data_IF_629776787586
#
_entry.id   IF_629776787586
#
_cell.length_a   1.000
_cell.length_b   1.000
_cell.length_c   1.000
_cell.angle_alpha   90.00
_cell.angle_beta   90.00
_cell.angle_gamma   90.00
#
_symmetry.space_group_name_H-M   'P 1'
#
loop_
_entity.id
_entity.type
_entity.pdbx_description
1 polymer ?
#
# COMPACT_ATOMS: atom_id res chain seq x y z
N UNK A 1 24.49 -6.08 47.05
CA UNK A 1 24.41 -7.31 46.01
C UNK A 1 23.70 -7.10 44.70
N UNK A 2 23.91 -6.05 43.72
CA UNK A 2 23.02 -5.90 42.75
C UNK A 2 22.58 -7.81 42.34
N UNK A 3 21.31 -8.19 42.22
CA UNK A 3 21.37 -8.97 41.90
C UNK A 3 21.37 -8.99 40.11
N UNK A 4 22.13 -9.71 39.52
CA UNK A 4 22.39 -9.55 38.09
C UNK A 4 20.78 -10.43 38.03
N UNK A 5 19.93 -10.06 37.59
CA UNK A 5 18.86 -10.69 36.83
C UNK A 5 19.02 -11.72 35.92
N UNK A 6 18.63 -12.90 35.61
CA UNK A 6 19.75 -14.24 35.01
C UNK A 6 18.44 -13.62 33.42
N UNK A 7 19.43 -13.58 32.22
CA UNK A 7 18.97 -13.30 30.99
C UNK A 7 18.38 -14.83 30.65
N UNK A 8 17.32 -14.81 30.87
CA UNK A 8 16.60 -16.28 29.98
C UNK A 8 16.91 -16.15 28.68
N UNK A 9 16.69 -17.35 27.99
CA UNK A 9 16.81 -18.14 26.77
C UNK A 9 15.88 -17.32 26.16
N UNK A 10 14.77 -17.27 26.14
CA UNK A 10 13.60 -16.53 25.25
C UNK A 10 14.32 -14.89 25.06
N UNK A 11 14.85 -14.48 26.46
CA UNK A 11 15.39 -12.64 26.32
C UNK A 11 16.94 -13.21 24.81
N UNK A 12 17.53 -14.03 25.12
CA UNK A 12 19.02 -14.41 24.42
C UNK A 12 18.33 -14.43 23.17
N UNK A 13 17.37 -15.21 22.86
CA UNK A 13 17.02 -15.47 21.25
C UNK A 13 16.46 -13.91 21.11
N UNK A 14 15.19 -13.32 21.51
CA UNK A 14 14.81 -11.73 21.02
C UNK A 14 15.78 -11.23 21.03
N UNK A 15 16.72 -10.73 21.50
CA UNK A 15 18.24 -9.52 21.35
C UNK A 15 19.08 -9.85 20.22
N UNK A 16 19.63 -11.36 19.72
CA UNK A 16 19.53 -11.84 18.76
C UNK A 16 19.25 -11.44 17.19
N UNK A 17 17.18 -11.73 17.60
CA UNK A 17 16.90 -11.44 16.11
C UNK A 17 16.87 -10.18 16.23
N UNK A 18 16.78 -8.98 17.19
CA UNK A 18 16.22 -7.91 16.96
C UNK A 18 17.61 -7.11 16.48
N UNK A 19 19.07 -7.20 16.98
CA UNK A 19 20.12 -7.08 16.37
C UNK A 19 20.50 -7.40 14.62
N UNK A 20 19.76 -8.95 14.50
CA UNK A 20 19.73 -9.05 13.07
C UNK A 20 19.18 -8.29 12.40
N UNK A 21 17.76 -7.79 12.60
CA UNK A 21 16.97 -7.02 11.86
C UNK A 21 17.32 -5.72 11.57
N UNK A 22 18.00 -5.11 13.14
CA UNK A 22 18.61 -3.78 13.26
C UNK A 22 19.58 -3.59 12.23
N UNK A 23 20.29 -4.42 12.02
CA UNK A 23 21.47 -4.71 10.73
C UNK A 23 20.89 -4.57 8.96
N UNK A 24 19.85 -4.67 8.96
CA UNK A 24 19.29 -4.65 8.03
C UNK A 24 19.62 -3.03 6.72
N UNK A 25 20.37 -2.07 7.17
CA UNK A 25 20.53 -1.54 6.50
C UNK A 25 21.93 -1.63 5.91
N UNK A 26 22.72 -2.01 6.77
CA UNK A 26 24.24 -2.50 5.81
C UNK A 26 23.75 -3.84 5.11
N UNK A 27 22.93 -4.42 5.50
CA UNK A 27 22.55 -5.95 4.40
C UNK A 27 22.26 -5.14 3.17
N UNK A 28 21.11 -4.32 2.69
CA UNK A 28 20.46 -3.76 2.27
C UNK A 28 21.10 -3.11 1.49
N UNK A 29 22.64 -2.24 2.20
CA UNK A 29 23.87 -1.11 0.83
C UNK A 29 24.33 -2.22 0.25
N UNK A 30 24.71 -3.78 0.61
CA UNK A 30 25.39 -4.71 -0.09
C UNK A 30 24.56 -5.40 -1.80
N UNK A 31 23.40 -5.72 -1.19
CA UNK A 31 22.46 -6.58 -1.57
C UNK A 31 21.74 -5.37 -3.22
N UNK A 32 21.60 -4.14 -2.50
CA UNK A 32 20.79 -2.87 -3.83
C UNK A 32 21.93 -2.48 -4.51
N UNK A 33 22.06 -2.90 -5.53
CA UNK A 33 23.09 -1.99 -6.12
C UNK A 33 22.43 -1.37 -7.58
N UNK A 34 21.83 -0.70 -6.69
CA UNK A 34 21.05 0.69 -7.93
C UNK A 34 22.27 1.42 -8.53
N UNK A 35 21.93 1.28 -10.24
CA UNK A 35 22.84 1.84 -11.03
C UNK A 35 22.09 3.40 -11.51
N UNK A 36 22.75 4.31 -11.45
CA UNK A 36 21.94 6.10 -11.72
C UNK A 36 22.71 6.51 -12.78
N UNK A 37 23.31 5.52 -13.82
CA UNK A 37 24.50 6.48 -14.81
C UNK A 37 23.11 6.86 -16.03
N UNK A 38 21.70 6.02 -16.23
CA UNK A 38 20.67 6.69 -16.47
C UNK A 38 20.07 5.71 -15.70
N UNK A 39 18.12 6.65 -16.23
CA UNK A 39 17.11 6.01 -15.83
C UNK A 39 16.64 4.34 -16.37
N UNK A 40 17.49 3.94 -17.51
CA UNK A 40 17.25 2.58 -17.90
C UNK A 40 17.92 1.29 -17.23
N UNK A 41 19.23 2.02 -17.02
CA UNK A 41 20.29 1.19 -16.01
C UNK A 41 19.72 0.93 -14.73
N UNK A 42 18.98 2.31 -14.16
CA UNK A 42 18.50 2.33 -13.06
C UNK A 42 17.18 0.90 -13.13
N UNK A 43 16.11 1.31 -13.81
CA UNK A 43 15.24 0.29 -14.49
C UNK A 43 16.18 -1.18 -14.27
N UNK A 44 16.88 -1.33 -15.19
CA UNK A 44 17.95 -2.95 -15.08
C UNK A 44 18.04 -3.08 -13.86
N UNK A 45 18.85 -2.40 -12.77
CA UNK A 45 19.34 -2.43 -11.93
C UNK A 45 18.52 -2.95 -10.81
N UNK A 46 17.10 -2.64 -10.57
CA UNK A 46 16.54 -3.02 -9.95
C UNK A 46 15.67 -3.99 -9.71
N UNK A 47 15.72 -4.92 -11.22
CA UNK A 47 14.76 -5.50 -12.31
C UNK A 47 14.32 -6.67 -11.38
N UNK A 48 15.94 -7.81 -10.64
CA UNK A 48 15.91 -9.04 -10.05
C UNK A 48 15.12 -8.80 -8.30
N UNK A 49 15.17 -7.58 -7.60
CA UNK A 49 14.48 -7.21 -6.78
C UNK A 49 12.97 -7.05 -7.13
N UNK A 50 12.24 -6.17 -8.32
CA UNK A 50 11.46 -6.55 -8.49
C UNK A 50 10.61 -8.22 -8.65
N UNK A 51 11.52 -8.83 -9.50
CA UNK A 51 10.97 -9.65 -9.25
C UNK A 51 10.71 -10.86 -7.72
N UNK A 52 12.22 -10.65 -7.40
CA UNK A 52 11.78 -10.73 -5.94
C UNK A 52 10.21 -10.98 -5.05
N UNK A 53 9.95 -9.63 -4.91
CA UNK A 53 8.59 -8.78 -4.68
C UNK A 53 7.76 -9.24 -5.72
N UNK A 54 7.49 -9.65 -6.60
CA UNK A 54 6.13 -10.41 -7.39
C UNK A 54 5.88 -11.79 -6.56
N UNK A 55 7.05 -12.32 -6.44
CA UNK A 55 7.83 -13.48 -6.17
C UNK A 55 7.38 -13.80 -4.43
N UNK A 56 7.83 -12.87 -3.42
CA UNK A 56 6.90 -12.76 -2.41
C UNK A 56 5.49 -12.68 -2.54
N UNK A 57 4.54 -12.31 -3.44
CA UNK A 57 3.26 -11.38 -3.70
C UNK A 57 2.40 -12.40 -4.57
N UNK A 58 3.17 -13.71 -4.62
CA UNK A 58 2.14 -14.90 -5.82
C UNK A 58 1.35 -15.30 -4.54
N UNK A 59 0.27 -15.54 -5.91
CA UNK A 59 -0.69 -16.77 -5.16
C UNK A 59 -0.28 -18.16 -4.67
N UNK A 60 -0.60 -18.87 -3.87
CA UNK A 60 -0.61 -20.14 -3.39
C UNK A 60 -0.72 -21.44 -4.96
N UNK A 61 0.39 -21.87 -5.07
CA UNK A 61 0.44 -22.74 -6.25
C UNK A 61 -0.56 -23.33 -6.23
N UNK A 62 -1.37 -23.66 -7.87
CA UNK A 62 -2.29 -24.01 -8.42
C UNK A 62 -3.25 -23.05 -7.75
N UNK A 63 -3.52 -21.89 -7.63
CA UNK A 63 -4.37 -21.09 -7.91
C UNK A 63 -4.58 -20.04 -8.51
N UNK A 64 -5.79 -20.08 -9.64
CA UNK A 64 -5.69 -19.38 -10.78
C UNK A 64 -6.35 -17.91 -10.46
N UNK A 65 -5.74 -16.90 -10.77
CA UNK A 65 -5.17 -15.17 -11.34
C UNK A 65 -6.63 -15.29 -11.90
N UNK A 66 -7.27 -15.71 -12.60
CA UNK A 66 -8.60 -15.08 -13.47
C UNK A 66 -10.09 -14.91 -12.71
N UNK A 67 -10.37 -13.59 -13.37
CA UNK A 67 -11.64 -13.84 -13.11
C UNK A 67 -13.00 -14.50 -13.50
N UNK A 68 -13.78 -15.27 -13.31
CA UNK A 68 -15.19 -15.69 -13.43
C UNK A 68 -16.42 -15.11 -13.12
N UNK A 69 -17.32 -15.29 -13.34
CA UNK A 69 -19.11 -14.15 -13.11
C UNK A 69 -18.85 -13.53 -13.06
N UNK A 70 -18.76 -12.58 -13.63
CA UNK A 70 -18.24 -10.83 -13.74
C UNK A 70 -19.63 -10.12 -13.58
N UNK A 71 -20.12 -9.71 -12.71
CA UNK A 71 -21.24 -8.67 -12.70
C UNK A 71 -21.31 -7.38 -12.26
N UNK A 72 -21.80 -6.56 -12.92
CA UNK A 72 -21.49 -5.39 -12.88
C UNK A 72 -23.09 -4.86 -12.59
N UNK A 73 -23.39 -4.36 -11.53
CA UNK A 73 -24.84 -3.66 -11.04
C UNK A 73 -24.76 -2.69 -10.80
N UNK A 74 -26.28 -2.08 -10.42
CA UNK A 74 -26.39 -1.07 -9.62
C UNK A 74 -26.65 -0.96 -8.47
N UNK A 75 -26.03 -0.23 -8.05
CA UNK A 75 -26.01 -0.49 -6.28
C UNK A 75 -26.38 0.98 -5.84
N UNK A 76 -26.49 2.17 -6.26
CA UNK A 76 -27.55 3.44 -5.84
C UNK A 76 -27.80 4.25 -7.58
N UNK A 77 -27.87 5.63 -6.98
CA UNK A 77 -27.96 6.43 -8.04
C UNK A 77 -27.06 6.70 -9.11
N UNK A 78 -25.51 6.52 -8.32
CA UNK A 78 -24.47 7.28 -8.58
C UNK A 78 -23.06 5.89 -8.85
N UNK A 79 -23.44 4.93 -8.10
CA UNK A 79 -22.38 3.86 -7.60
C UNK A 79 -23.55 2.68 -8.11
N UNK A 80 -22.12 1.68 -8.80
CA UNK A 80 -21.96 0.33 -9.19
C UNK A 80 -21.32 -0.54 -8.70
N UNK A 81 -21.78 -1.79 -8.55
CA UNK A 81 -20.69 -2.91 -7.67
C UNK A 81 -20.62 -3.94 -8.72
N UNK A 82 -19.14 -4.05 -8.24
CA UNK A 82 -18.31 -4.70 -8.93
C UNK A 82 -18.17 -6.34 -8.30
N UNK A 83 -18.86 -7.25 -8.96
CA UNK A 83 -18.81 -9.00 -8.23
C UNK A 83 -18.26 -9.51 -9.56
N UNK A 84 -17.17 -10.25 -8.63
CA UNK A 84 -16.51 -11.61 -9.42
C UNK A 84 -16.20 -12.38 -8.78
N UNK A 85 -15.82 -14.02 -9.43
CA UNK A 85 -15.38 -14.95 -8.74
C UNK A 85 -13.67 -15.14 -8.85
N UNK A 86 -12.96 -15.03 -8.12
CA UNK A 86 -12.00 -15.30 -8.58
C UNK A 86 -11.13 -16.34 -7.50
N UNK A 87 -9.70 -17.28 -7.64
CA UNK A 87 -9.33 -18.64 -7.70
C UNK A 87 -10.69 -19.61 -6.95
N UNK A 88 -10.87 -19.96 -8.26
CA UNK A 88 -12.22 -20.65 -8.23
C UNK A 88 -13.48 -20.33 -7.38
N UNK A 89 -13.61 -20.32 -6.31
CA UNK A 89 -14.98 -19.49 -5.79
C UNK A 89 -15.01 -18.42 -4.91
N UNK A 90 -13.89 -17.97 -4.83
CA UNK A 90 -13.86 -16.45 -3.90
C UNK A 90 -14.40 -15.68 -4.66
N UNK A 91 -15.81 -15.27 -3.78
CA UNK A 91 -16.26 -13.76 -4.30
C UNK A 91 -15.72 -12.41 -4.08
N UNK A 92 -15.28 -11.57 -4.52
CA UNK A 92 -14.95 -10.51 -4.95
C UNK A 92 -15.91 -9.07 -5.20
N UNK A 93 -16.02 -8.46 -4.22
CA UNK A 93 -16.88 -6.98 -4.47
C UNK A 93 -16.27 -5.52 -4.43
N UNK A 94 -16.13 -4.99 -5.27
CA UNK A 94 -16.05 -3.40 -5.39
C UNK A 94 -17.24 -2.46 -5.80
N UNK A 95 -16.96 -1.31 -5.41
CA UNK A 95 -17.84 -0.23 -5.68
C UNK A 95 -17.09 0.72 -6.84
N UNK A 96 -17.80 1.41 -7.57
CA UNK A 96 -17.30 1.77 -8.78
C UNK A 96 -17.85 3.42 -8.74
N UNK A 97 -17.69 4.55 -9.10
CA UNK A 97 -18.24 5.42 -9.20
C UNK A 97 -17.83 6.34 -10.22
N UNK A 98 -18.09 6.92 -11.04
CA UNK A 98 -18.17 8.05 -12.28
C UNK A 98 -17.96 9.17 -11.86
N UNK A 99 -17.24 10.13 -12.65
CA UNK A 99 -17.27 11.62 -11.93
C UNK A 99 -18.34 11.52 -11.93
N UNK A 100 -18.42 12.85 -11.16
CA UNK A 100 -19.94 13.43 -11.06
C UNK A 100 -19.92 14.69 -12.09
N UNK A 101 -20.38 14.57 -13.32
CA UNK A 101 -20.05 15.65 -14.87
C UNK A 101 -19.44 15.71 -15.38
N UNK A 102 -18.83 15.30 -16.16
CA UNK A 102 -18.15 15.74 -17.52
C UNK A 102 -18.06 14.96 -18.70
N UNK A 103 -19.69 15.35 -19.36
CA UNK A 103 -20.35 15.26 -20.60
C UNK A 103 -19.65 15.33 -21.82
N UNK A 104 -17.76 16.00 -21.61
CA UNK A 104 -17.19 15.83 -22.49
C UNK A 104 -16.08 14.85 -22.77
N UNK A 105 -15.88 13.82 -21.72
CA UNK A 105 -14.85 12.87 -22.17
C UNK A 105 -14.82 11.88 -21.93
N UNK A 106 -14.51 10.75 -23.08
CA UNK A 106 -14.64 9.63 -23.58
C UNK A 106 -14.70 8.98 -22.48
N UNK A 107 -13.32 8.81 -22.04
CA UNK A 107 -12.64 8.05 -20.71
C UNK A 107 -12.26 9.08 -19.88
N UNK A 108 -11.99 8.24 -18.61
CA UNK A 108 -11.84 9.02 -17.68
C UNK A 108 -10.84 8.34 -16.77
N UNK A 109 -9.75 9.38 -15.92
CA UNK A 109 -8.54 9.10 -15.18
C UNK A 109 -9.18 8.19 -13.89
N UNK A 110 -8.50 6.88 -13.20
CA UNK A 110 -9.11 6.09 -12.65
C UNK A 110 -8.22 6.39 -11.57
N UNK A 111 -8.58 6.15 -10.08
CA UNK A 111 -8.36 5.95 -8.87
C UNK A 111 -8.60 4.98 -8.15
N UNK A 112 -7.93 4.13 -7.91
CA UNK A 112 -8.46 2.87 -6.67
C UNK A 112 -8.07 3.04 -5.42
N UNK A 113 -9.15 3.36 -4.80
CA UNK A 113 -9.65 3.59 -3.60
C UNK A 113 -9.27 2.67 -2.32
N UNK A 114 -8.23 2.45 -1.51
CA UNK A 114 -7.68 1.29 -0.70
C UNK A 114 -8.57 1.68 0.95
N UNK A 115 -8.99 1.25 1.33
CA UNK A 115 -9.62 1.17 2.65
C UNK A 115 -8.26 0.77 3.64
N UNK A 116 -8.20 1.50 5.29
CA UNK A 116 -7.84 0.70 6.04
C UNK A 116 -8.11 -0.51 6.94
N UNK A 117 -7.64 -1.19 8.11
CA UNK A 117 -8.34 -1.89 8.42
C UNK A 117 -9.81 -1.42 9.35
N UNK A 118 -10.40 -1.95 10.22
CA UNK A 118 -11.93 -1.32 10.48
C UNK A 118 -12.80 -0.50 9.36
N UNK A 119 -12.31 -0.63 7.86
CA UNK A 119 -12.87 0.84 7.21
C UNK A 119 -13.52 -0.39 5.85
N UNK A 120 -14.03 0.29 5.07
CA UNK A 120 -14.96 -0.56 3.56
C UNK A 120 -14.80 0.49 2.72
N UNK A 121 -15.38 0.32 1.46
CA UNK A 121 -15.57 1.10 0.51
C UNK A 121 -16.37 2.10 0.46
N UNK A 122 -17.46 1.54 2.12
CA UNK A 122 -18.44 3.02 2.18
C UNK A 122 -17.70 3.72 3.00
N UNK A 123 -16.71 3.71 3.77
CA UNK A 123 -15.72 4.65 4.49
C UNK A 123 -15.24 5.88 3.71
N UNK A 124 -14.50 4.94 2.29
CA UNK A 124 -13.76 5.73 1.54
C UNK A 124 -15.08 6.66 0.89
N UNK A 125 -16.01 6.64 0.50
CA UNK A 125 -17.03 7.01 0.32
C UNK A 125 -17.98 8.02 1.10
N UNK A 126 -17.73 8.05 2.24
CA UNK A 126 -18.33 8.71 3.57
C UNK A 126 -19.84 8.35 3.28
N UNK A 127 -20.43 7.41 3.49
CA UNK A 127 -21.61 6.65 3.26
C UNK A 127 -21.59 6.02 4.83
N UNK A 128 -20.42 5.57 5.59
CA UNK A 128 -20.06 5.35 6.93
C UNK A 128 -19.70 6.09 7.73
N UNK A 129 -20.40 6.95 8.74
CA UNK A 129 -20.01 8.06 8.97
C UNK A 129 -18.78 7.97 10.54
N UNK A 130 -18.84 7.20 10.80
CA UNK A 130 -18.12 6.45 11.80
C UNK A 130 -16.54 6.20 12.00
N UNK A 131 -16.25 6.76 10.83
CA UNK A 131 -14.71 6.87 10.21
C UNK A 131 -14.50 7.49 9.86
N UNK A 132 -15.58 8.46 9.24
CA UNK A 132 -15.56 9.98 8.27
C UNK A 132 -13.97 10.51 8.06
N UNK A 133 -14.24 11.00 9.69
CA UNK A 133 -13.03 11.57 10.05
C UNK A 133 -11.34 11.63 9.30
N UNK A 134 -11.19 10.46 9.50
CA UNK A 134 -10.33 9.87 8.70
C UNK A 134 -10.01 9.70 7.53
N UNK A 135 -11.06 9.78 6.54
CA UNK A 135 -10.83 8.91 5.49
C UNK A 135 -11.47 10.21 4.50
N UNK A 136 -11.91 11.45 4.88
CA UNK A 136 -12.60 12.93 4.57
C UNK A 136 -13.18 11.95 3.47
N UNK A 137 -14.17 11.39 3.37
CA UNK A 137 -14.63 10.69 2.05
C UNK A 137 -13.78 10.98 0.30
N UNK A 138 -12.82 10.87 0.31
CA UNK A 138 -11.69 10.60 -0.20
C UNK A 138 -12.14 10.25 -1.89
N UNK A 139 -12.86 9.47 -1.62
CA UNK A 139 -13.26 8.19 -2.85
C UNK A 139 -14.55 9.45 -3.96
N UNK A 140 -15.30 9.89 -2.96
CA UNK A 140 -16.18 10.74 -3.19
C UNK A 140 -15.72 11.92 -3.81
N UNK A 141 -15.04 12.87 -3.22
CA UNK A 141 -14.45 14.11 -3.59
C UNK A 141 -13.39 13.77 -4.50
N UNK A 142 -12.93 12.74 -5.07
CA UNK A 142 -12.32 12.86 -6.14
C UNK A 142 -13.03 12.48 -7.42
N UNK A 143 -14.28 11.99 -7.27
CA UNK A 143 -15.67 11.84 -8.24
C UNK A 143 -16.10 13.21 -8.49
N UNK A 144 -16.28 14.00 -7.87
CA UNK A 144 -16.39 15.28 -7.84
C UNK A 144 -15.52 16.63 -8.32
N UNK A 145 -13.88 15.97 -8.46
CA UNK A 145 -12.84 16.17 -9.22
C UNK A 145 -12.35 15.78 -10.46
N UNK A 146 -13.27 15.11 -10.85
CA UNK A 146 -13.06 14.70 -12.40
C UNK A 146 -12.08 13.07 -12.70
N UNK A 147 -12.21 12.48 -10.65
CA UNK A 147 -11.59 11.08 -11.17
C UNK A 147 -12.94 9.85 -10.82
N UNK A 148 -12.62 8.97 -12.46
CA UNK A 148 -13.51 7.54 -12.06
C UNK A 148 -12.62 6.98 -10.70
N UNK A 149 -13.43 6.34 -9.71
CA UNK A 149 -12.71 5.90 -8.45
C UNK A 149 -13.76 4.35 -8.48
N UNK A 150 -12.53 3.20 -8.02
CA UNK A 150 -13.24 2.14 -7.97
C UNK A 150 -12.59 1.47 -6.17
N UNK A 151 -13.24 1.08 -5.17
CA UNK A 151 -13.09 0.73 -4.05
C UNK A 151 -13.27 -0.71 -3.71
N UNK A 152 -12.44 -1.63 -3.65
CA UNK A 152 -12.37 -2.66 -3.71
C UNK A 152 -12.42 -3.02 -2.09
N UNK A 153 -13.60 -4.12 -1.20
CA UNK A 153 -13.78 -4.81 -0.38
C UNK A 153 -12.70 -5.44 0.05
N UNK A 154 -11.93 -5.52 0.89
CA UNK A 154 -10.81 -5.85 1.42
C UNK A 154 -10.99 -6.40 2.71
N UNK A 155 -10.45 -7.55 3.12
CA UNK A 155 -10.52 -7.76 4.85
C UNK A 155 -10.21 -7.44 6.09
N UNK A 156 -11.31 -6.42 6.84
CA UNK A 156 -10.65 -5.47 7.38
C UNK A 156 -10.67 -5.76 8.71
N UNK A 157 -11.23 -6.92 9.16
CA UNK A 157 -10.86 -7.39 10.61
C UNK A 157 -9.50 -8.17 10.84
N UNK A 158 -8.83 -7.67 12.13
CA UNK A 158 -7.46 -8.21 12.41
C UNK A 158 -7.77 -9.99 12.60
N UNK A 159 -8.73 -10.43 13.35
CA UNK A 159 -8.44 -11.45 14.01
C UNK A 159 -8.67 -12.45 12.76
N UNK A 160 -9.45 -12.19 11.80
CA UNK A 160 -10.02 -12.87 10.27
C UNK A 160 -9.19 -12.62 9.53
N UNK A 161 -8.15 -11.59 9.59
CA UNK A 161 -6.38 -11.40 9.01
C UNK A 161 -5.98 -12.20 8.96
N UNK A 162 -5.41 -12.33 10.35
CA UNK A 162 -4.42 -12.95 10.98
C UNK A 162 -4.24 -14.71 10.78
N UNK A 163 -5.63 -15.26 11.14
CA UNK A 163 -6.16 -16.65 10.41
C UNK A 163 -6.06 -17.20 9.12
N UNK A 164 -6.37 -15.74 8.47
CA UNK A 164 -6.15 -16.35 6.63
C UNK A 164 -5.02 -15.96 6.67
N UNK A 165 -3.72 -15.34 7.00
CA UNK A 165 -2.43 -14.84 6.84
C UNK A 165 -1.97 -16.05 7.51
N UNK A 166 -1.98 -16.65 8.34
CA UNK A 166 -1.19 -18.12 8.91
C UNK A 166 -1.40 -18.90 7.76
N UNK A 167 -2.86 -19.19 7.30
CA UNK A 167 -2.95 -20.23 6.37
C UNK A 167 -2.15 -20.15 5.08
N UNK A 168 -1.99 -18.94 4.86
CA UNK A 168 -1.34 -18.29 3.58
C UNK A 168 0.03 -18.82 3.55
N UNK A 169 0.92 -18.21 5.03
CA UNK A 169 2.10 -18.44 5.33
C UNK A 169 2.75 -19.58 4.83
N UNK A 170 1.88 -20.59 5.56
CA UNK A 170 2.16 -22.07 5.37
C UNK A 170 1.97 -22.78 4.05
N UNK A 171 0.93 -21.91 2.69
CA UNK A 171 1.49 -22.27 0.75
C UNK A 171 2.15 -21.29 0.44
N UNK A 172 3.12 -20.62 1.25
CA UNK A 172 4.41 -19.84 0.89
C UNK A 172 3.55 -18.49 0.35
N UNK A 173 2.84 -17.78 1.14
CA UNK A 173 2.17 -16.64 0.47
C UNK A 173 1.75 -15.77 1.82
N UNK A 174 1.08 -14.75 1.69
CA UNK A 174 0.49 -13.64 2.59
C UNK A 174 -0.98 -13.28 2.22
N UNK A 175 -1.63 -13.22 2.94
CA UNK A 175 -2.96 -12.54 3.11
C UNK A 175 -2.71 -11.30 1.96
N UNK A 176 -1.97 -10.45 2.23
CA UNK A 176 -1.53 -9.05 0.99
C UNK A 176 -1.22 -9.83 -0.31
N UNK A 177 -0.54 -10.68 -0.38
CA UNK A 177 -0.49 -11.61 -1.93
C UNK A 177 -1.69 -12.12 -2.37
N UNK A 178 -3.01 -12.60 -1.31
CA UNK A 178 -4.02 -12.97 -2.22
C UNK A 178 -4.83 -11.40 -2.91
N UNK A 179 -4.84 -10.58 -2.40
CA UNK A 179 -5.94 -9.24 -1.94
C UNK A 179 -5.33 -8.62 -3.10
N UNK A 180 -3.80 -8.29 -2.94
CA UNK A 180 -3.72 -8.41 -4.27
C UNK A 180 -3.34 -8.04 -5.58
N UNK A 181 -3.45 -9.66 -5.94
CA UNK A 181 -4.11 -10.10 -7.43
C UNK A 181 -5.47 -9.88 -7.08
N UNK A 182 -6.21 -9.95 -6.32
CA UNK A 182 -7.77 -9.44 -6.65
C UNK A 182 -7.84 -8.30 -6.97
N UNK A 183 -7.17 -7.43 -6.44
CA UNK A 183 -6.95 -5.76 -6.75
C UNK A 183 -6.53 -5.59 -8.69
N UNK A 184 -5.67 -6.37 -9.45
CA UNK A 184 -5.02 -6.52 -10.08
C UNK A 184 -6.33 -7.46 -11.61
N UNK A 185 -6.92 -8.24 -10.59
CA UNK A 185 -7.88 -8.70 -11.49
C UNK A 185 -9.48 -7.73 -11.79
N UNK A 186 -8.90 -7.38 -10.76
CA UNK A 186 -10.16 -5.67 -10.69
C UNK A 186 -9.89 -5.01 -11.15
N UNK A 187 -8.45 -4.48 -11.74
CA UNK A 187 -8.07 -3.31 -12.32
C UNK A 187 -8.18 -4.07 -13.84
N UNK A 188 -8.42 -5.26 -14.80
CA UNK A 188 -8.40 -5.93 -15.66
C UNK A 188 -10.38 -5.38 -15.73
N UNK A 189 -10.98 -6.11 -15.13
CA UNK A 189 -12.09 -5.87 -15.16
C UNK A 189 -12.78 -4.58 -15.58
N UNK A 190 -11.94 -3.85 -14.93
CA UNK A 190 -12.39 -1.93 -14.87
C UNK A 190 -11.96 -1.80 -16.89
N UNK A 191 -10.92 -2.34 -16.95
CA UNK A 191 -9.94 -1.55 -18.03
C UNK A 191 -11.15 -2.09 -19.31
N UNK A 192 -11.32 -2.99 -19.30
CA UNK A 192 -12.65 -3.97 -20.36
C UNK A 192 -13.66 -3.48 -20.41
N UNK A 193 -14.46 -2.87 -19.02
CA UNK A 193 -15.86 -3.07 -19.02
C UNK A 193 -16.34 -1.62 -19.00
N UNK A 194 -15.44 -0.12 -18.20
CA UNK A 194 -15.61 0.66 -17.87
C UNK A 194 -14.88 1.67 -18.69
N UNK A 195 -15.31 3.21 -18.99
CA UNK A 195 -14.78 4.24 -19.91
C UNK A 195 -13.57 4.69 -18.73
N UNK A 196 -12.54 4.01 -18.37
CA UNK A 196 -11.16 4.46 -18.11
C UNK A 196 -10.34 4.34 -19.07
N UNK A 197 -9.39 5.52 -18.99
CA UNK A 197 -8.09 5.63 -19.49
C UNK A 197 -7.04 4.76 -18.66
N UNK A 198 -7.07 3.78 -19.69
CA UNK A 198 -5.21 3.11 -19.49
C UNK A 198 -4.19 3.98 -18.90
N UNK A 199 -3.72 4.97 -19.58
CA UNK A 199 -3.16 6.53 -19.01
C UNK A 199 -3.14 7.02 -18.02
N UNK A 200 -4.06 6.94 -17.18
CA UNK A 200 -4.47 7.95 -16.51
C UNK A 200 -5.15 7.06 -15.00
N UNK A 201 -4.16 6.30 -14.45
CA UNK A 201 -4.67 5.34 -13.35
C UNK A 201 -3.92 5.62 -12.11
N UNK A 202 -4.41 5.72 -11.08
CA UNK A 202 -3.60 5.69 -9.64
C UNK A 202 -4.18 5.24 -8.75
N UNK A 203 -3.28 4.70 -7.88
CA UNK A 203 -3.96 4.10 -6.60
C UNK A 203 -3.96 5.27 -5.09
N UNK A 204 -4.60 5.12 -4.33
CA UNK A 204 -4.66 5.85 -3.21
C UNK A 204 -5.11 5.04 -1.41
N UNK A 205 -4.47 5.11 -0.90
CA UNK A 205 -5.26 4.66 0.56
C UNK A 205 -4.66 5.04 1.47
N UNK A 206 -5.36 4.84 2.59
CA UNK A 206 -4.99 4.99 4.21
C UNK A 206 -4.74 3.73 5.24
N UNK A 207 -3.63 3.82 6.12
CA UNK A 207 -3.40 2.83 6.86
C UNK A 207 -3.04 2.14 5.88
N UNK A 208 -3.71 0.69 6.60
CA UNK A 208 -3.67 -0.96 6.00
C UNK A 208 -3.83 -0.41 4.08
N UNK A 209 -4.61 0.16 3.80
CA UNK A 209 -4.64 1.04 2.25
C UNK A 209 -3.54 1.71 1.66
N UNK A 210 -2.77 2.06 2.49
CA UNK A 210 -1.78 2.66 2.09
C UNK A 210 -0.71 1.94 1.89
N UNK A 211 -0.86 0.71 2.67
CA UNK A 211 0.37 -0.49 2.62
C UNK A 211 -0.23 -0.77 1.50
N UNK A 212 -1.30 -1.51 0.62
CA UNK A 212 -1.81 -1.69 -0.54
C UNK A 212 -1.25 -0.64 -1.56
N UNK A 213 -1.29 0.33 -1.56
CA UNK A 213 -0.62 1.48 -2.46
C UNK A 213 0.78 1.21 -2.56
N UNK A 214 1.57 1.34 -1.33
CA UNK A 214 2.98 0.98 -1.48
C UNK A 214 2.98 -0.34 -2.21
N UNK A 215 2.29 -1.49 -1.93
CA UNK A 215 2.83 -3.07 -2.36
C UNK A 215 2.39 -3.05 -3.51
N UNK A 216 1.47 -2.66 -4.23
CA UNK A 216 0.65 -2.82 -5.67
C UNK A 216 1.55 -2.19 -6.73
N UNK A 217 2.07 -0.93 -6.62
CA UNK A 217 2.84 0.11 -7.23
C UNK A 217 4.03 -1.19 -8.30
N UNK A 218 4.61 -1.46 -7.23
CA UNK A 218 5.66 -2.30 -8.12
C UNK A 218 4.98 -3.62 -8.37
N UNK A 219 4.23 -3.66 -8.64
CA UNK A 219 3.81 -5.05 -9.36
C UNK A 219 3.01 -4.86 -10.56
N UNK A 220 2.10 -3.38 -10.25
CA UNK A 220 1.05 -3.13 -11.44
C UNK A 220 1.59 -1.64 -11.49
N UNK A 221 2.29 -2.29 -13.17
CA UNK A 221 2.96 -1.45 -14.05
C UNK A 221 1.62 0.22 -14.70
N UNK A 222 1.09 -0.34 -14.50
CA UNK A 222 -0.22 0.50 -15.27
C UNK A 222 -0.98 1.76 -13.93
N UNK A 223 -0.57 1.29 -12.94
CA UNK A 223 -0.74 2.46 -11.92
C UNK A 223 0.35 3.57 -12.16
N UNK A 224 0.10 4.39 -12.81
CA UNK A 224 0.79 5.87 -12.93
C UNK A 224 1.47 6.69 -11.53
N UNK A 225 0.68 6.98 -10.37
CA UNK A 225 0.88 7.57 -9.42
C UNK A 225 -0.03 6.87 -8.14
N UNK A 226 0.65 7.15 -6.94
CA UNK A 226 -0.11 6.79 -5.97
C UNK A 226 0.24 7.68 -4.64
N UNK A 227 -0.37 7.57 -3.92
CA UNK A 227 -0.85 8.26 -2.57
C UNK A 227 -0.77 7.41 -1.40
N UNK A 228 0.45 7.09 -0.84
CA UNK A 228 0.34 6.07 0.21
C UNK A 228 0.21 6.94 1.91
N UNK A 229 -1.40 7.40 2.44
CA UNK A 229 -1.41 7.53 3.75
C UNK A 229 -1.41 7.16 4.89
N UNK A 230 -0.53 7.25 5.81
CA UNK A 230 -0.32 6.85 7.07
C UNK A 230 0.16 5.22 7.42
N UNK A 231 0.80 5.16 6.35
CA UNK A 231 1.61 3.41 6.69
C UNK A 231 3.27 4.02 6.32
N UNK A 232 3.73 4.32 5.25
CA UNK A 232 5.05 4.41 4.92
C UNK A 232 5.85 4.51 6.44
N UNK A 233 6.68 3.56 7.08
CA UNK A 233 7.46 3.60 8.03
C UNK A 233 8.84 3.50 7.96
N UNK A 234 9.82 3.65 9.33
CA UNK A 234 10.86 3.26 8.91
C UNK A 234 11.27 1.72 9.74
N UNK A 235 10.95 0.74 8.98
CA UNK A 235 10.50 -0.69 9.28
C UNK A 235 10.89 -1.30 10.30
N UNK A 236 12.57 -1.02 10.55
CA UNK A 236 12.45 -1.71 11.75
C UNK A 236 12.47 -1.20 12.97
N UNK A 237 12.07 0.17 13.11
CA UNK A 237 11.71 0.96 14.30
C UNK A 237 10.09 -0.07 14.71
N UNK A 238 9.63 0.59 13.16
CA UNK A 238 8.18 -0.34 13.37
C UNK A 238 7.81 -1.54 13.98
N UNK A 239 8.94 -2.69 13.64
CA UNK A 239 8.65 -4.12 13.99
C UNK A 239 9.01 -4.35 14.82
N UNK A 240 9.83 -4.03 15.29
CA UNK A 240 11.01 -4.57 16.36
C UNK A 240 11.54 -3.86 17.45
N UNK A 241 11.44 -2.42 17.11
CA UNK A 241 11.47 -1.21 18.79
C UNK A 241 10.16 -1.26 19.06
N UNK A 242 10.30 -1.43 20.67
CA UNK A 242 8.56 -1.05 21.30
C UNK A 242 9.20 0.45 21.91
N UNK A 243 8.37 1.46 21.91
CA UNK A 243 8.69 2.48 22.08
C UNK A 243 7.16 3.42 22.75
N UNK A 244 7.21 4.42 23.49
CA UNK A 244 5.71 5.09 23.78
C UNK A 244 5.67 6.38 22.75
N UNK A 245 6.22 6.59 22.25
CA UNK A 245 5.89 7.59 21.05
C UNK A 245 5.18 7.29 19.48
N UNK A 246 5.59 5.85 19.29
CA UNK A 246 4.76 5.33 18.38
C UNK A 246 4.63 3.56 18.56
N UNK A 247 3.36 3.36 18.10
CA UNK A 247 3.41 1.65 17.89
C UNK A 247 3.98 0.97 17.50
N UNK A 248 4.52 0.05 18.15
CA UNK A 248 5.26 -1.34 17.69
C UNK A 248 4.71 -2.64 17.36
N UNK A 249 4.95 -3.27 16.49
CA UNK A 249 3.58 -4.72 15.60
C UNK A 249 4.35 -5.74 16.59
N UNK A 250 5.40 -5.81 17.01
CA UNK A 250 6.07 -6.80 17.74
C UNK A 250 5.12 -7.86 18.95
N UNK A 251 4.65 -6.67 19.76
CA UNK A 251 3.37 -6.85 20.81
C UNK A 251 2.25 -7.19 20.20
N UNK A 252 1.94 -7.03 19.15
CA UNK A 252 0.64 -6.79 18.83
C UNK A 252 0.04 -8.46 18.29
N UNK A 253 -1.30 -8.41 17.76
CA UNK A 253 -1.75 -9.37 17.37
C UNK A 253 -2.02 -9.60 15.99
N UNK A 254 -1.25 -8.47 15.49
CA UNK A 254 -1.34 -8.00 13.53
C UNK A 254 -0.56 -8.68 12.98
N UNK A 255 -0.81 -10.26 13.44
CA UNK A 255 0.17 -11.04 12.15
C UNK A 255 0.40 -10.84 10.69
N UNK A 256 -0.78 -9.94 9.79
CA UNK A 256 -0.42 -9.94 8.70
C UNK A 256 0.62 -8.97 8.12
N UNK A 257 1.15 -7.28 9.09
CA UNK A 257 2.33 -7.38 9.27
C UNK A 257 3.54 -7.62 8.99
N UNK A 258 3.90 -8.63 9.26
CA UNK A 258 4.69 -9.64 9.21
C UNK A 258 4.96 -10.38 8.21
N UNK A 259 5.66 -9.65 7.08
CA UNK A 259 5.60 -10.05 5.60
C UNK A 259 7.38 -10.67 5.82
N UNK A 260 7.45 -12.54 5.03
CA UNK A 260 8.35 -12.94 4.86
C UNK A 260 9.24 -11.85 3.81
N UNK A 261 10.61 -11.58 4.30
CA UNK A 261 11.36 -11.00 2.68
C UNK A 261 11.23 -9.63 3.35
N UNK A 262 10.61 -8.78 4.13
CA UNK A 262 10.72 -7.40 4.86
C UNK A 262 11.62 -7.45 5.74
N UNK A 263 12.60 -6.78 5.95
CA UNK A 263 13.48 -6.20 6.82
C UNK A 263 14.93 -7.39 6.77
N UNK A 264 14.68 -8.59 5.59
CA UNK A 264 15.54 -9.16 5.19
C UNK A 264 15.89 -8.54 3.60
N UNK A 265 14.81 -8.14 2.55
CA UNK A 265 15.27 -8.02 1.52
C UNK A 265 14.70 -6.51 1.46
N UNK A 266 13.96 -6.54 1.79
CA UNK A 266 13.36 -5.04 1.72
C UNK A 266 12.65 -3.90 2.67
N UNK A 267 13.23 -2.95 2.66
CA UNK A 267 12.44 -2.09 3.66
C UNK A 267 11.19 -0.90 2.38
N UNK A 268 10.52 0.08 3.25
CA UNK A 268 9.77 1.16 2.46
C UNK A 268 10.15 1.79 1.11
N UNK A 269 11.11 2.10 2.06
CA UNK A 269 12.02 3.38 0.73
C UNK A 269 12.87 2.35 -0.43
N UNK A 270 13.01 0.77 -0.05
CA UNK A 270 13.05 0.13 -1.10
C UNK A 270 12.05 -0.19 -2.22
N UNK A 271 10.64 -0.30 -1.56
CA UNK A 271 9.94 -0.51 -2.23
C UNK A 271 9.60 1.05 -3.53
N UNK A 272 9.66 2.05 -2.64
CA UNK A 272 9.36 2.89 -3.39
C UNK A 272 10.46 2.82 -4.54
N UNK A 273 11.74 2.98 -4.58
CA UNK A 273 12.82 2.48 -5.71
C UNK A 273 12.44 1.81 -6.33
N UNK A 274 11.69 0.83 -6.15
CA UNK A 274 10.88 -0.46 -7.40
C UNK A 274 9.67 0.39 -7.66
N UNK A 275 9.14 1.51 -7.38
CA UNK A 275 8.10 2.19 -8.03
C UNK A 275 8.92 3.36 -8.96
N UNK A 276 9.79 3.70 -8.43
CA UNK A 276 10.88 4.64 -9.53
C UNK A 276 10.90 4.36 -10.89
N UNK A 277 10.63 5.30 -11.93
CA UNK A 277 10.65 6.70 -11.55
C UNK A 277 8.66 7.26 -11.32
N UNK A 278 8.11 6.16 -11.20
CA UNK A 278 6.79 6.96 -10.80
C UNK A 278 5.94 7.67 -9.85
N UNK A 279 5.46 8.82 -10.05
CA UNK A 279 5.15 9.81 -8.85
C UNK A 279 4.51 8.82 -8.01
N UNK A 280 5.41 9.16 -6.52
CA UNK A 280 4.49 8.82 -5.31
C UNK A 280 4.26 9.77 -3.93
N UNK A 281 3.18 10.21 -3.74
CA UNK A 281 3.14 10.98 -2.56
C UNK A 281 2.96 9.99 -1.35
N UNK A 282 4.23 10.23 -0.14
CA UNK A 282 3.52 10.25 1.19
C UNK A 282 2.83 11.16 2.36
N UNK A 283 2.22 10.42 2.87
CA UNK A 283 1.08 11.76 3.83
C UNK A 283 1.43 11.13 5.41
N UNK A 284 1.97 11.56 5.88
CA UNK A 284 1.86 11.29 7.68
C UNK A 284 1.29 12.40 8.47
N UNK A 285 0.61 12.13 9.57
CA UNK A 285 -0.29 13.19 10.25
C UNK A 285 1.10 13.66 11.97
N UNK A 286 1.35 15.04 11.90
CA UNK A 286 2.20 14.74 13.19
C UNK A 286 1.53 14.60 14.24
N UNK A 287 0.58 13.99 15.14
CA UNK A 287 -0.08 13.54 16.09
C UNK A 287 -0.36 12.25 15.45
N UNK A 288 -0.58 11.77 14.34
CA UNK A 288 -0.43 10.38 14.18
C UNK A 288 0.74 9.18 15.79
N UNK A 289 -0.34 8.88 16.34
CA UNK A 289 0.33 7.95 17.14
C UNK A 289 0.53 6.43 17.13
N UNK A 290 0.48 6.12 15.56
CA UNK A 290 0.85 5.09 14.81
C UNK A 290 2.19 5.09 14.93
N UNK A 291 2.66 6.25 13.92
CA UNK A 291 4.06 6.43 13.21
C UNK A 291 4.76 8.11 13.96
N UNK A 292 5.78 7.72 13.96
CA UNK A 292 6.66 8.95 14.32
C UNK A 292 6.96 9.55 13.16
N UNK A 293 6.19 10.73 13.01
CA UNK A 293 6.90 11.35 11.85
C UNK A 293 8.13 11.20 11.44
N UNK A 294 8.97 12.18 12.82
CA UNK A 294 10.92 12.02 12.93
C UNK A 294 11.23 10.38 11.90
N UNK A 295 10.63 9.32 12.34
CA UNK A 295 11.35 8.19 11.46
C UNK A 295 10.50 8.05 10.53
N UNK A 296 9.05 8.52 10.26
CA UNK A 296 8.94 8.53 8.37
C UNK A 296 9.64 9.75 7.82
N UNK A 297 10.63 10.74 7.96
CA UNK A 297 11.34 11.66 7.50
C UNK A 297 12.46 10.36 7.36
N UNK A 298 13.37 9.81 8.19
CA UNK A 298 14.43 9.10 8.11
C UNK A 298 13.87 7.86 6.94
N UNK A 299 13.18 7.43 6.76
CA UNK A 299 12.91 6.93 5.78
C UNK A 299 12.40 7.37 4.37
N UNK A 300 12.14 8.53 4.94
CA UNK A 300 12.03 8.91 3.35
C UNK A 300 12.59 10.13 2.90
N UNK A 301 13.78 10.21 3.55
CA UNK A 301 15.14 10.69 2.85
C UNK A 301 16.10 9.55 2.22
N UNK A 302 15.58 8.46 2.96
CA UNK A 302 16.39 7.19 1.82
C UNK A 302 15.95 6.73 0.47
N UNK A 303 14.35 7.02 0.72
CA UNK A 303 13.55 6.59 -0.38
C UNK A 303 13.90 7.95 -1.57
N UNK A 304 13.97 8.97 -0.67
CA UNK A 304 14.41 10.25 -2.04
C UNK A 304 15.47 10.25 -2.53
N UNK A 305 16.27 9.13 -2.11
CA UNK A 305 17.76 9.33 -2.94
C UNK A 305 17.54 8.99 -4.41
N UNK A 306 17.14 7.95 -4.65
CA UNK A 306 16.91 7.35 -5.93
C UNK A 306 16.42 8.31 -7.01
N UNK A 307 15.25 8.87 -6.39
CA UNK A 307 14.60 10.01 -7.41
C UNK A 307 15.59 11.29 -7.53
N UNK A 308 16.29 11.53 -6.72
CA UNK A 308 17.34 12.84 -6.54
C UNK A 308 18.37 12.13 -7.52
N UNK A 309 19.27 10.98 -7.29
CA UNK A 309 19.81 10.79 -8.48
C UNK A 309 19.35 10.86 -9.75
N UNK A 310 18.68 10.43 -9.66
CA UNK A 310 18.20 10.26 -11.29
C UNK A 310 17.86 11.62 -11.93
N UNK A 311 17.68 13.20 -10.70
CA UNK A 311 16.83 14.21 -11.55
C UNK A 311 15.60 13.80 -11.86
N UNK A 312 14.75 13.74 -10.76
CA UNK A 312 13.15 13.05 -11.06
C UNK A 312 12.82 13.53 -9.68
N UNK A 313 13.22 14.38 -8.60
CA UNK A 313 12.67 14.90 -7.36
C UNK A 313 11.63 14.81 -6.87
N UNK A 314 11.10 15.68 -8.04
CA UNK A 314 9.74 16.46 -7.53
C UNK A 314 8.24 15.26 -7.91
N UNK A 315 8.52 13.88 -8.49
CA UNK A 315 8.30 13.29 -8.47
C UNK A 315 7.83 12.01 -7.19
N UNK A 316 8.77 12.75 -6.06
CA UNK A 316 8.28 11.93 -4.51
C UNK A 316 8.41 13.23 -3.94
N UNK A 317 6.95 13.36 -3.37
CA UNK A 317 6.49 14.15 -2.59
C UNK A 317 6.03 13.47 -0.61
N UNK A 318 6.49 14.51 0.66
CA UNK A 318 6.54 13.93 1.14
C UNK A 318 5.66 14.94 1.81
N UNK A 319 4.18 14.81 2.11
CA UNK A 319 2.90 15.75 2.83
C UNK A 319 3.08 15.43 4.53
N UNK A 320 3.20 16.18 5.21
CA UNK A 320 3.76 16.09 6.61
C UNK A 320 2.40 16.97 7.53
N UNK A 321 1.53 16.64 7.47
CA UNK A 321 -0.37 17.45 8.17
C UNK A 321 0.06 17.85 9.38
N UNK A 322 -0.98 18.19 10.19
CA UNK A 322 -0.75 18.18 11.57
C UNK A 322 -1.69 17.45 12.04
N UNK A 323 -2.36 17.37 11.27
CA UNK A 323 -3.52 15.74 11.53
C UNK A 323 -2.86 14.48 12.85
N UNK A 324 -3.86 13.99 12.92
CA UNK A 324 -3.32 12.07 12.96
C UNK A 324 -3.63 11.04 12.72
N UNK A 325 -3.97 10.42 12.86
CA UNK A 325 -4.17 8.69 11.98
C UNK A 325 -5.19 9.13 10.58
N UNK A 326 -5.01 10.42 10.19
CA UNK A 326 -6.18 10.83 9.07
C UNK A 326 -5.40 10.75 7.40
N UNK A 327 -5.64 11.19 6.20
CA UNK A 327 -5.63 11.34 4.74
C UNK A 327 -5.73 12.91 4.85
N UNK A 328 -4.84 14.08 4.33
CA UNK A 328 -4.88 15.15 3.42
C UNK A 328 -5.16 14.80 2.30
N UNK A 329 -6.70 15.41 1.94
CA UNK A 329 -7.02 15.04 0.72
C UNK A 329 -6.18 16.51 0.10
N UNK A 330 -6.82 17.80 0.37
CA UNK A 330 -6.36 18.70 -0.64
C UNK A 330 -4.66 18.43 -1.06
N UNK A 331 -3.36 18.16 -1.02
CA UNK A 331 -2.84 17.32 -0.89
C UNK A 331 -2.81 16.77 -1.83
N UNK A 332 -3.18 15.70 -1.61
CA UNK A 332 -3.70 14.56 -2.46
C UNK A 332 -4.07 14.64 -4.21
N UNK A 333 -5.15 15.25 -3.65
CA UNK A 333 -5.80 15.71 -4.94
C UNK A 333 -4.76 16.75 -5.97
N UNK A 334 -3.85 17.85 -5.56
CA UNK A 334 -3.34 18.56 -5.74
C UNK A 334 -1.86 17.46 -6.74
N UNK A 335 -1.57 16.62 -5.97
CA UNK A 335 -0.10 15.84 -6.17
C UNK A 335 -0.84 14.61 -7.26
N UNK A 336 -2.19 14.10 -7.42
CA UNK A 336 -3.04 13.58 -8.68
C UNK A 336 -2.79 14.27 -9.95
N UNK A 337 -3.57 15.92 -9.54
CA UNK A 337 -3.70 16.17 -10.94
C UNK A 337 -2.28 16.82 -11.38
N UNK A 338 -1.09 16.91 -11.22
CA UNK A 338 0.15 17.02 -11.80
C UNK A 338 0.66 15.92 -11.95
N UNK A 339 -0.08 14.53 -12.43
CA UNK A 339 0.70 13.52 -12.68
C UNK A 339 -0.54 12.09 -13.22
N UNK A 340 -1.42 12.90 -13.67
CA UNK A 340 -2.62 12.47 -14.54
C UNK A 340 -2.99 13.17 -15.03
#
# INVERSE_FOLDING_TARGET
MSEQTEITAAQNWENLLRQLIADYPNRSSTEWKRDFSSLEDFLNSVRSQRSKWAELMKLPAGLPATAKQIEISKADQCQRKITFTFCHEMKFSAWYQPPVQKESQPRFPLVICLHGIGGSPQSTMGTDQRLDASYHRFASRLTENGFAVVAPQLINNFAERARINRMALLLGSTIWALELQAIRTLLDICLEALPIDPEQIAAWGISMGGGYTLYLMPLEMRIRAGVISAWFNHRVSKMVIESTDYSCFLPTEEEHAFIPGLLTQFSDSDLISLICPRPVQVQSGRLDDIASHRLVEQEFRAASFCYQKLGIKKRLEWNLHNGGHELDFEAGLRFLRSWL
#
